data_IF_767395265222
#
_entry.id   IF_767395265222
#
_cell.length_a   1.000
_cell.length_b   1.000
_cell.length_c   1.000
_cell.angle_alpha   90.00
_cell.angle_beta   90.00
_cell.angle_gamma   90.00
#
_symmetry.space_group_name_H-M   'P 1'
#
loop_
_entity.id
_entity.type
_entity.pdbx_description
1 polymer ?
#
# COMPACT_ATOMS: atom_id res chain seq x y z
N UNK A 1 7.64 -22.29 10.28
CA UNK A 1 7.18 -20.76 9.91
C UNK A 1 7.15 -20.01 11.13
N UNK A 2 7.49 -18.84 10.93
CA UNK A 2 7.19 -17.58 11.63
C UNK A 2 6.31 -16.71 11.43
N UNK A 3 5.43 -16.43 12.23
CA UNK A 3 4.17 -15.48 11.77
C UNK A 3 4.76 -13.64 12.01
N UNK A 4 4.93 -13.19 10.75
CA UNK A 4 5.25 -11.63 11.32
C UNK A 4 3.32 -11.01 10.89
N UNK A 5 3.33 -10.24 11.63
CA UNK A 5 2.25 -9.50 11.68
C UNK A 5 2.63 -7.72 11.50
N UNK A 6 2.07 -7.01 10.20
CA UNK A 6 2.85 -5.79 10.07
C UNK A 6 1.45 -4.85 10.47
N UNK A 7 1.43 -3.52 11.18
CA UNK A 7 0.40 -2.82 10.72
C UNK A 7 1.01 -1.38 10.31
N UNK A 8 -0.05 -0.71 9.44
CA UNK A 8 0.29 0.03 8.44
C UNK A 8 -0.56 1.01 8.70
N UNK A 9 -0.32 2.30 9.71
CA UNK A 9 -1.13 3.45 9.79
C UNK A 9 -0.92 4.97 8.72
N UNK A 10 -2.06 4.82 7.95
CA UNK A 10 -1.70 6.06 7.05
C UNK A 10 -2.51 7.06 7.14
N UNK A 11 -2.02 8.82 6.91
CA UNK A 11 -2.54 9.90 7.30
C UNK A 11 -2.14 10.72 5.44
N UNK A 12 -3.06 10.94 4.80
CA UNK A 12 -2.87 11.11 3.65
C UNK A 12 -3.29 12.78 3.31
N UNK A 13 -2.64 14.01 2.78
CA UNK A 13 -3.74 15.05 1.91
C UNK A 13 -3.10 14.93 0.71
N UNK A 14 -4.88 14.18 -0.08
CA UNK A 14 -5.16 13.92 -1.17
C UNK A 14 -6.16 15.45 -1.53
N UNK A 15 -6.40 15.49 -3.03
CA UNK A 15 -7.32 16.29 -3.73
C UNK A 15 -8.43 15.87 -3.13
N UNK A 16 -9.31 17.33 -2.86
CA UNK A 16 -10.54 17.19 -2.95
C UNK A 16 -11.40 16.72 -3.61
N UNK A 17 -10.93 16.56 -5.11
CA UNK A 17 -12.01 15.80 -6.18
C UNK A 17 -11.79 14.23 -6.50
N UNK A 18 -10.72 13.55 -5.08
CA UNK A 18 -10.54 12.63 -5.19
C UNK A 18 -11.63 11.60 -4.17
N UNK A 19 -12.31 10.57 -4.27
CA UNK A 19 -13.31 10.24 -3.79
C UNK A 19 -13.03 8.80 -3.58
N UNK A 20 -13.72 8.28 -2.70
CA UNK A 20 -13.75 6.79 -1.99
C UNK A 20 -15.05 6.26 -2.39
N UNK A 21 -14.48 4.59 -3.44
CA UNK A 21 -15.49 4.07 -3.85
C UNK A 21 -14.89 2.63 -3.40
N UNK A 22 -16.22 1.60 -3.95
CA UNK A 22 -16.21 0.12 -3.73
C UNK A 22 -15.88 -0.10 -5.16
N UNK A 23 -14.87 -1.10 -4.91
CA UNK A 23 -14.68 -1.95 -6.34
C UNK A 23 -15.42 -3.16 -6.00
N UNK A 24 -16.14 -3.75 -7.34
CA UNK A 24 -17.21 -5.41 -7.40
C UNK A 24 -16.34 -6.31 -6.38
N UNK A 25 -15.03 -6.57 -6.32
CA UNK A 25 -14.13 -7.55 -5.69
C UNK A 25 -14.22 -7.17 -4.02
N UNK A 26 -15.20 -6.11 -3.65
CA UNK A 26 -15.16 -6.07 -2.23
C UNK A 26 -14.03 -5.16 -1.74
N UNK A 27 -13.46 -4.47 -2.83
CA UNK A 27 -12.24 -3.61 -2.23
C UNK A 27 -12.34 -2.37 -2.48
N UNK A 28 -11.73 -1.54 -1.61
CA UNK A 28 -11.86 0.17 -1.45
C UNK A 28 -10.85 0.38 -2.29
N UNK A 29 -11.77 1.56 -3.57
CA UNK A 29 -10.30 2.12 -4.12
C UNK A 29 -10.20 3.76 -4.26
N UNK A 30 -9.79 4.35 -4.49
CA UNK A 30 -9.96 5.99 -4.44
C UNK A 30 -9.97 6.17 -5.99
N UNK A 31 -11.00 7.13 -6.94
CA UNK A 31 -11.37 7.30 -8.19
C UNK A 31 -10.78 8.92 -8.48
N UNK A 32 -9.39 8.80 -8.95
CA UNK A 32 -9.24 10.15 -9.15
C UNK A 32 -10.06 10.98 -10.63
N UNK A 33 -9.31 12.05 -10.54
CA UNK A 33 -10.04 12.98 -11.72
C UNK A 33 -9.93 12.39 -13.17
N UNK A 34 -8.11 11.97 -13.55
CA UNK A 34 -8.09 11.00 -14.95
C UNK A 34 -8.92 9.88 -15.14
N UNK A 35 -9.59 9.73 -14.21
CA UNK A 35 -10.65 8.43 -15.06
C UNK A 35 -9.61 7.06 -13.58
N UNK A 36 -8.55 7.22 -13.71
CA UNK A 36 -7.79 5.70 -12.99
C UNK A 36 -8.33 5.55 -11.71
N UNK A 37 -8.26 4.26 -11.16
CA UNK A 37 -8.46 3.86 -9.56
C UNK A 37 -7.20 3.28 -8.90
N UNK A 38 -6.86 3.68 -7.63
CA UNK A 38 -6.21 3.36 -6.79
C UNK A 38 -6.38 2.65 -5.85
N UNK A 39 -5.94 1.62 -5.76
CA UNK A 39 -6.08 0.54 -4.35
C UNK A 39 -4.68 1.04 -3.40
N UNK A 40 -5.24 1.42 -2.15
CA UNK A 40 -3.91 1.31 -1.33
C UNK A 40 -3.48 0.03 -1.25
N UNK A 41 -2.34 -0.55 -1.05
CA UNK A 41 -1.32 -1.96 -0.47
C UNK A 41 -0.29 -1.85 -0.15
N UNK A 42 0.49 -2.91 0.42
CA UNK A 42 1.72 -2.57 1.18
C UNK A 42 2.52 -3.03 0.12
N UNK A 43 3.63 -2.32 -0.40
CA UNK A 43 5.05 -2.71 -1.30
C UNK A 43 5.66 -3.04 -0.28
N UNK A 44 7.00 -3.83 0.14
CA UNK A 44 7.63 -4.09 0.49
C UNK A 44 9.29 -2.80 0.55
N UNK A 45 10.13 -2.41 1.01
CA UNK A 45 11.06 -1.32 1.22
C UNK A 45 12.13 -2.18 1.72
N UNK A 46 13.80 -2.15 0.16
CA UNK A 46 14.75 -2.51 0.83
C UNK A 46 15.63 -1.67 0.65
N UNK A 47 17.05 -2.08 1.97
CA UNK A 47 18.34 -1.24 1.75
C UNK A 47 19.18 -2.43 1.43
N UNK A 48 20.84 -1.99 1.15
CA UNK A 48 21.90 -2.73 1.46
C UNK A 48 22.50 -2.10 1.91
N UNK A 49 22.09 -0.48 2.49
CA UNK A 49 23.02 -0.31 3.48
C UNK A 49 22.73 -0.05 4.83
N UNK A 50 22.58 -0.76 6.06
CA UNK A 50 22.65 -1.08 7.24
C UNK A 50 22.23 0.35 8.16
N UNK A 51 22.47 1.66 7.63
CA UNK A 51 23.41 2.62 8.62
C UNK A 51 22.05 3.92 9.13
N UNK A 52 22.18 4.95 9.68
CA UNK A 52 21.62 5.77 9.69
C UNK A 52 21.40 6.94 8.42
N UNK A 53 20.04 6.90 7.85
CA UNK A 53 20.33 7.67 7.06
C UNK A 53 20.01 6.78 5.32
N UNK A 54 20.41 6.27 5.50
CA UNK A 54 19.97 4.82 4.19
C UNK A 54 19.06 5.12 3.55
N UNK A 55 19.02 5.24 2.23
CA UNK A 55 18.22 5.40 1.13
C UNK A 55 17.42 3.75 1.12
N UNK A 56 16.44 3.97 1.27
CA UNK A 56 15.13 2.65 0.93
C UNK A 56 14.99 2.53 -0.33
N UNK A 57 14.71 1.82 -1.14
CA UNK A 57 13.72 1.79 -2.48
C UNK A 57 12.79 0.74 -2.57
N UNK A 58 11.98 0.75 -3.40
CA UNK A 58 10.77 -0.36 -3.79
C UNK A 58 11.44 -0.82 -4.87
N UNK A 59 12.36 -0.75 -5.67
CA UNK A 59 13.52 -1.06 -6.60
C UNK A 59 13.85 -2.31 -6.07
N UNK A 60 12.83 -3.46 -6.32
CA UNK A 60 13.24 -4.82 -6.41
C UNK A 60 13.01 -5.80 -7.71
N UNK A 61 13.65 -6.64 -8.28
CA UNK A 61 13.37 -7.50 -8.91
C UNK A 61 12.19 -7.91 -8.85
N UNK A 62 10.98 -7.71 -10.11
CA UNK A 62 10.00 -8.27 -9.84
C UNK A 62 10.05 -9.72 -9.47
N UNK A 63 10.21 -10.75 -9.59
CA UNK A 63 10.53 -11.65 -8.87
C UNK A 63 10.63 -12.16 -7.03
N UNK A 64 11.37 -11.12 -6.75
CA UNK A 64 11.36 -11.03 -5.25
C UNK A 64 9.93 -10.03 -4.66
N UNK A 65 9.28 -9.25 -5.22
CA UNK A 65 8.41 -8.72 -4.98
C UNK A 65 7.60 -9.55 -4.96
N UNK A 66 7.42 -10.35 -5.81
CA UNK A 66 6.33 -11.60 -5.89
C UNK A 66 6.35 -12.53 -5.30
N UNK A 67 7.63 -12.98 -4.28
CA UNK A 67 7.69 -13.80 -3.42
C UNK A 67 7.32 -12.86 -2.20
N UNK A 68 7.52 -12.02 -1.86
CA UNK A 68 7.28 -11.07 -0.54
C UNK A 68 5.62 -11.04 -0.35
N UNK A 69 4.97 -10.60 -1.86
CA UNK A 69 3.57 -11.24 -2.03
C UNK A 69 2.86 -12.43 -1.80
N UNK A 70 3.50 -13.51 -2.19
CA UNK A 70 3.20 -14.81 -1.84
C UNK A 70 3.24 -14.98 -0.34
N UNK A 71 4.22 -14.55 0.37
CA UNK A 71 4.04 -14.69 1.63
C UNK A 71 2.84 -13.82 2.35
N UNK A 72 2.01 -13.23 1.77
CA UNK A 72 0.59 -12.67 2.03
C UNK A 72 -0.12 -13.39 2.71
N UNK A 73 -0.34 -13.83 3.87
CA UNK A 73 -1.03 -14.55 3.98
C UNK A 73 -2.87 -14.16 4.37
N UNK A 74 -3.35 -13.15 4.80
CA UNK A 74 -4.52 -11.94 4.74
C UNK A 74 -3.61 -10.60 4.52
N UNK A 75 -4.47 -9.96 3.92
CA UNK A 75 -4.45 -8.26 3.92
C UNK A 75 -6.14 -7.45 3.97
N UNK A 76 -6.08 -7.03 5.63
CA UNK A 76 -7.03 -5.60 5.46
C UNK A 76 -6.38 -4.67 5.36
N UNK A 77 -7.44 -3.58 4.40
CA UNK A 77 -7.11 -2.26 4.15
C UNK A 77 -8.63 -1.50 4.03
N UNK A 78 -8.69 -0.87 5.33
CA UNK A 78 -9.50 0.17 5.85
C UNK A 78 -9.49 1.74 5.31
N UNK A 79 -9.85 2.42 4.49
CA UNK A 79 -9.72 3.65 4.21
C UNK A 79 -11.18 4.62 4.49
N UNK A 80 -10.64 5.49 4.94
CA UNK A 80 -11.38 6.80 5.13
C UNK A 80 -11.08 7.86 4.82
N UNK A 81 -12.15 8.94 4.37
CA UNK A 81 -11.77 9.97 4.75
C UNK A 81 -12.20 10.99 5.34
N UNK A 82 -11.61 11.53 5.86
CA UNK A 82 -11.68 12.41 7.26
C UNK A 82 -12.08 13.97 6.86
N UNK A 83 -13.69 13.92 7.30
CA UNK A 83 -14.24 15.29 6.90
C UNK A 83 -13.91 15.98 7.83
N UNK A 84 -13.75 17.03 8.15
CA UNK A 84 -13.43 18.47 9.16
C UNK A 84 -15.44 18.47 9.93
#
# INVERSE_FOLDING_TARGET
MKKLLVTIQLELDIPDTWGLVEHPDQVQAIKMDNGQYMHMSFLPMMTSDFKAGAEWSSECPDEFTEEVLDMVADEEVLMKLETD
#
